data_IF_870760402495
#
_entry.id   IF_870760402495
#
_cell.length_a   1.000
_cell.length_b   1.000
_cell.length_c   1.000
_cell.angle_alpha   90.00
_cell.angle_beta   90.00
_cell.angle_gamma   90.00
#
_symmetry.space_group_name_H-M   'P 1'
#
loop_
_entity.id
_entity.type
_entity.pdbx_description
1 polymer ?
#
# COMPACT_ATOMS: atom_id res chain seq x y z
N UNK A 1 -13.54 -17.58 -1.01
CA UNK A 1 -13.35 -16.68 -0.20
C UNK A 1 -13.70 -16.59 1.02
N UNK A 2 -13.76 -16.49 2.33
CA UNK A 2 -15.20 -15.74 2.80
C UNK A 2 -14.91 -13.90 2.80
N UNK A 3 -13.36 -13.42 2.25
CA UNK A 3 -13.55 -12.60 1.82
C UNK A 3 -14.26 -11.67 0.82
N UNK A 4 -14.14 -12.85 -0.67
CA UNK A 4 -14.93 -12.19 -1.73
C UNK A 4 -16.59 -12.42 -1.79
N UNK A 5 -16.67 -13.10 -0.40
CA UNK A 5 -18.19 -12.82 0.27
C UNK A 5 -18.59 -11.74 0.73
N UNK A 6 -17.70 -11.60 1.92
CA UNK A 6 -17.86 -10.35 2.35
C UNK A 6 -18.06 -9.29 1.47
N UNK A 7 -16.92 -9.13 0.73
CA UNK A 7 -17.16 -7.86 -0.05
C UNK A 7 -18.17 -8.04 -1.21
N UNK A 8 -18.49 -9.02 -1.52
CA UNK A 8 -19.36 -8.62 -2.51
C UNK A 8 -21.26 -8.26 -1.75
N UNK A 9 -21.12 -8.79 -0.87
CA UNK A 9 -22.04 -8.02 0.27
C UNK A 9 -22.14 -6.91 0.85
N UNK A 10 -20.88 -5.68 0.42
CA UNK A 10 -20.87 -4.68 0.61
C UNK A 10 -20.18 -3.48 -0.45
N UNK A 11 -20.03 -4.07 -1.73
CA UNK A 11 -19.44 -3.60 -2.79
C UNK A 11 -20.22 -2.73 -3.15
N UNK A 12 -21.76 -2.96 -3.29
CA UNK A 12 -23.12 -2.04 -3.48
C UNK A 12 -22.89 -0.77 -2.82
N UNK A 13 -22.42 -0.96 -1.66
CA UNK A 13 -23.42 -0.36 -0.77
C UNK A 13 -22.10 0.75 0.07
N UNK A 14 -20.99 0.92 -0.78
CA UNK A 14 -19.41 1.62 -0.09
C UNK A 14 -18.98 2.50 -1.50
N UNK A 15 -18.17 4.17 -1.21
CA UNK A 15 -17.96 4.41 -1.91
C UNK A 15 -16.65 4.08 -2.71
N UNK A 16 -15.88 3.54 -1.59
CA UNK A 16 -14.38 3.04 -1.88
C UNK A 16 -13.79 1.94 -0.77
N UNK A 17 -13.24 0.79 -0.51
CA UNK A 17 -12.23 0.32 0.03
C UNK A 17 -11.17 0.22 0.70
N UNK A 18 -11.22 -0.12 1.82
CA UNK A 18 -9.54 0.39 2.52
C UNK A 18 -9.37 -1.37 2.99
N UNK A 19 -7.97 -1.10 2.80
CA UNK A 19 -7.56 -2.60 3.38
C UNK A 19 -6.58 -2.20 4.27
N UNK A 20 -6.60 -2.05 5.58
CA UNK A 20 -5.52 -2.08 6.59
C UNK A 20 -4.45 -3.29 6.66
N UNK A 21 -3.51 -3.24 6.73
CA UNK A 21 -1.92 -4.23 7.78
C UNK A 21 -2.52 -5.44 7.66
N UNK A 22 -3.06 -6.42 7.17
CA UNK A 22 -4.48 -7.68 7.75
C UNK A 22 -2.96 -8.72 6.59
N UNK A 23 -2.93 -9.51 7.29
CA UNK A 23 -1.99 -10.64 6.49
C UNK A 23 -2.75 -11.40 5.78
N UNK A 24 -3.95 -11.34 6.22
CA UNK A 24 -5.18 -12.68 6.23
C UNK A 24 -6.07 -12.23 4.50
N UNK A 25 -6.52 -10.20 4.39
CA UNK A 25 -6.53 -9.59 3.42
C UNK A 25 -5.90 -9.83 1.97
N UNK A 26 -4.46 -9.87 2.42
CA UNK A 26 -3.20 -9.60 1.05
C UNK A 26 -3.20 -11.30 0.37
N UNK A 27 -3.78 -12.47 0.92
CA UNK A 27 -4.09 -13.54 0.23
C UNK A 27 -5.37 -13.81 -0.49
N UNK A 28 -6.23 -12.84 -0.25
CA UNK A 28 -7.20 -12.65 -1.27
C UNK A 28 -7.62 -11.21 -1.60
N UNK A 29 -6.47 -10.57 -1.60
CA UNK A 29 -6.48 -9.10 -2.29
C UNK A 29 -6.72 -9.06 -3.82
N UNK A 30 -6.12 -9.74 -4.48
CA UNK A 30 -6.51 -9.77 -6.13
C UNK A 30 -7.90 -9.82 -6.46
N UNK A 31 -8.45 -11.01 -5.89
CA UNK A 31 -10.04 -11.24 -6.12
C UNK A 31 -11.00 -10.73 -5.42
N UNK A 32 -10.76 -9.83 -4.68
CA UNK A 32 -11.15 -8.38 -3.75
C UNK A 32 -11.12 -7.19 -5.00
N UNK A 33 -9.86 -6.89 -5.19
CA UNK A 33 -9.61 -6.03 -5.99
C UNK A 33 -10.39 -5.86 -7.69
N UNK A 34 -10.52 -7.14 -7.75
CA UNK A 34 -11.36 -7.47 -9.33
C UNK A 34 -13.06 -7.08 -9.04
N UNK A 35 -13.45 -7.52 -8.36
CA UNK A 35 -15.25 -7.36 -7.90
C UNK A 35 -15.00 -5.70 -7.59
N UNK A 36 -13.94 -5.16 -6.94
CA UNK A 36 -14.21 -3.97 -6.42
C UNK A 36 -14.09 -2.88 -8.13
N UNK A 37 -13.00 -3.39 -8.56
CA UNK A 37 -12.96 -2.87 -9.87
C UNK A 37 -14.23 -3.03 -11.18
N UNK A 38 -14.71 -4.54 -11.06
CA UNK A 38 -15.81 -4.47 -12.15
C UNK A 38 -16.78 -3.56 -11.36
N UNK A 39 -17.47 -3.20 -10.23
CA UNK A 39 -18.51 -2.35 -9.06
C UNK A 39 -17.77 -0.59 -9.03
N UNK A 40 -16.85 -0.62 -10.15
CA UNK A 40 -16.45 0.81 -9.92
C UNK A 40 -16.01 1.64 -8.63
N UNK A 41 -16.01 0.66 -8.10
CA UNK A 41 -15.31 1.43 -6.31
C UNK A 41 -13.86 1.03 -6.00
N UNK A 42 -13.28 2.03 -5.57
CA UNK A 42 -11.85 2.21 -5.87
C UNK A 42 -11.04 1.16 -4.23
N UNK A 43 -9.82 0.86 -4.80
CA UNK A 43 -9.54 0.59 -3.46
C UNK A 43 -8.56 1.08 -2.43
N UNK A 44 -8.00 1.11 -1.85
CA UNK A 44 -6.74 1.65 -0.84
C UNK A 44 -5.87 0.71 0.15
N UNK A 45 -4.83 0.53 -0.02
CA UNK A 45 -4.44 -0.19 0.78
C UNK A 45 -3.20 0.64 1.97
N UNK A 46 -3.12 0.13 3.08
CA UNK A 46 -2.11 0.43 3.81
C UNK A 46 -0.56 -0.22 3.88
N UNK A 47 -0.50 -0.51 2.68
CA UNK A 47 0.55 -1.53 2.17
C UNK A 47 0.62 -1.61 1.14
N UNK A 48 2.23 -1.19 0.55
CA UNK A 48 2.12 -0.93 -0.73
C UNK A 48 2.60 -2.20 -1.00
N UNK A 49 3.51 -2.81 -0.36
CA UNK A 49 3.62 -4.28 -0.88
C UNK A 49 2.85 -5.24 -1.78
N UNK A 50 1.89 -5.70 -0.88
CA UNK A 50 0.53 -6.38 -1.52
C UNK A 50 -0.35 -5.36 -2.76
N UNK A 51 -0.18 -4.36 -3.18
CA UNK A 51 -0.45 -3.58 -4.00
C UNK A 51 -0.07 -3.70 -5.77
N UNK A 52 1.54 -4.18 -5.36
CA UNK A 52 1.87 -4.78 -7.03
C UNK A 52 0.87 -5.58 -7.36
N UNK A 53 0.56 -5.57 -9.03
CA UNK A 53 0.13 -7.13 -9.62
C UNK A 53 -1.15 -7.40 -9.02
N UNK A 54 -1.66 -6.27 -8.65
CA UNK A 54 -3.51 -6.39 -7.81
C UNK A 54 -4.32 -4.44 -8.80
N UNK A 55 -5.54 -4.35 -8.83
CA UNK A 55 -6.26 -3.94 -9.12
C UNK A 55 -6.32 -2.86 -7.90
N UNK A 56 -5.12 -2.89 -6.88
CA UNK A 56 -5.61 -1.92 -5.78
C UNK A 56 -4.97 -0.23 -6.55
N UNK A 57 -5.80 0.67 -6.49
CA UNK A 57 -5.98 1.78 -7.02
C UNK A 57 -4.75 2.88 -6.44
N UNK A 58 -4.54 2.87 -5.36
CA UNK A 58 -3.81 3.91 -4.38
C UNK A 58 -3.58 3.05 -2.44
N UNK A 59 -2.03 3.23 -2.82
CA UNK A 59 -1.40 2.42 -1.42
C UNK A 59 -0.67 3.59 -0.74
N UNK A 60 -0.68 3.10 0.49
CA UNK A 60 0.37 4.17 1.51
C UNK A 60 0.44 3.42 2.76
N UNK A 61 2.15 3.25 2.64
CA UNK A 61 2.74 2.32 3.87
C UNK A 61 3.85 2.97 4.11
N UNK A 62 4.73 2.34 5.42
CA UNK A 62 5.90 2.46 6.02
C UNK A 62 7.02 1.58 4.29
N UNK A 63 7.98 2.83 4.28
CA UNK A 63 9.26 2.12 3.80
C UNK A 63 9.81 1.03 4.49
N UNK A 64 9.62 -0.35 4.01
CA UNK A 64 9.78 -1.32 4.97
C UNK A 64 11.94 -1.64 4.75
N UNK A 65 12.45 -1.15 3.99
CA UNK A 65 13.69 -1.12 3.77
C UNK A 65 14.18 0.18 5.04
N UNK A 66 13.99 0.91 5.40
CA UNK A 66 14.06 1.87 6.34
C UNK A 66 13.82 1.72 7.34
N UNK A 67 13.01 1.01 7.55
CA UNK A 67 12.55 0.14 9.17
C UNK A 67 13.34 -0.59 9.35
N UNK A 68 13.81 -1.77 8.33
CA UNK A 68 15.01 -2.72 8.40
C UNK A 68 16.46 -2.20 9.07
N UNK A 69 16.66 -1.14 8.15
CA UNK A 69 18.25 0.02 8.61
C UNK A 69 18.30 0.42 9.87
N UNK A 70 16.89 1.04 10.59
CA UNK A 70 16.98 1.73 11.39
C UNK A 70 16.75 0.83 12.65
N UNK A 71 16.15 -0.92 12.19
CA UNK A 71 16.30 -1.66 13.28
C UNK A 71 17.84 -2.25 12.95
N UNK A 72 18.86 -2.37 12.30
CA UNK A 72 19.81 -2.46 12.58
C UNK A 72 20.77 -1.30 12.96
N UNK A 73 20.76 -0.48 12.76
CA UNK A 73 21.40 0.46 13.74
C UNK A 73 21.32 0.20 15.22
N UNK A 74 19.51 0.00 15.82
CA UNK A 74 19.42 -0.01 17.25
C UNK A 74 20.17 -1.55 17.50
N UNK A 75 19.96 -2.16 16.69
CA UNK A 75 20.95 -3.80 17.05
C UNK A 75 22.47 -3.32 17.42
N UNK A 76 22.84 -2.74 16.13
CA UNK A 76 24.56 -2.47 16.65
C UNK A 76 24.36 -0.80 17.96
N UNK A 77 23.63 -0.74 18.67
CA UNK A 77 23.76 0.14 20.01
C UNK A 77 24.00 -0.76 20.96
N UNK A 78 22.40 -2.07 20.63
CA UNK A 78 22.71 -2.97 21.86
C UNK A 78 24.33 -4.02 21.90
N UNK A 79 24.65 -4.12 20.57
CA UNK A 79 25.86 -4.68 20.41
C UNK A 79 27.21 -4.36 20.93
N UNK A 80 27.08 -2.91 20.64
CA UNK A 80 28.07 -1.95 21.55
C UNK A 80 27.85 -1.76 22.84
N UNK A 81 27.11 -2.25 23.82
CA UNK A 81 27.05 -2.06 25.36
C UNK A 81 26.06 -1.26 25.86
N UNK A 82 25.34 -0.84 24.70
CA UNK A 82 24.00 0.43 25.45
C UNK A 82 23.15 -0.81 26.09
N UNK A 83 22.61 -0.54 27.17
CA UNK A 83 21.29 -1.03 27.76
C UNK A 83 20.44 -0.72 27.01
N UNK A 84 19.45 -1.53 26.85
CA UNK A 84 18.25 -1.51 25.79
C UNK A 84 17.04 -0.61 26.55
N UNK A 85 17.08 -0.85 27.62
CA UNK A 85 16.40 0.13 28.75
C UNK A 85 15.91 1.44 28.52
N UNK A 86 17.07 1.98 27.69
CA UNK A 86 17.67 3.28 27.51
C UNK A 86 17.40 3.78 26.42
N UNK A 87 16.71 2.50 25.30
CA UNK A 87 16.68 3.01 24.13
C UNK A 87 15.24 3.29 23.50
N UNK A 88 14.94 4.39 23.41
CA UNK A 88 13.60 4.98 23.54
C UNK A 88 13.05 4.32 22.02
N UNK A 89 11.45 4.53 21.87
CA UNK A 89 10.71 4.01 20.77
C UNK A 89 11.11 4.63 19.13
N UNK A 90 12.01 4.10 19.00
CA UNK A 90 11.93 4.96 17.28
C UNK A 90 10.69 4.74 16.42
N UNK A 91 9.98 5.96 15.36
CA UNK A 91 9.47 5.28 14.61
C UNK A 91 9.95 6.39 13.13
N UNK A 92 8.97 5.65 12.80
CA UNK A 92 9.31 6.12 10.96
C UNK A 92 8.42 7.11 10.46
N UNK A 93 8.91 7.86 10.29
CA UNK A 93 8.27 9.38 9.63
C UNK A 93 7.78 9.26 7.98
N UNK A 94 8.36 8.48 7.40
CA UNK A 94 8.28 8.26 5.96
C UNK A 94 7.34 6.86 5.25
N UNK A 95 6.17 7.91 5.01
CA UNK A 95 5.38 6.78 4.11
C UNK A 95 5.53 7.09 2.58
N UNK A 96 5.46 6.16 1.82
CA UNK A 96 5.47 5.19 0.26
C UNK A 96 4.35 5.41 0.24
N UNK A 97 4.04 6.17 -0.70
CA UNK A 97 2.73 6.88 -1.60
C UNK A 97 3.00 5.48 -3.01
N UNK A 98 2.40 4.90 -3.32
CA UNK A 98 2.00 4.03 -4.59
C UNK A 98 0.61 4.33 -5.21
N UNK A 99 0.28 4.87 -6.49
CA UNK A 99 -0.85 5.31 -7.71
C UNK A 99 -0.66 4.07 -8.63
N UNK A 100 -1.89 3.18 -8.95
CA UNK A 100 -2.24 3.04 -10.54
C UNK A 100 -2.40 3.54 -10.79
N UNK A 101 -2.46 4.40 -12.70
CA UNK A 101 -2.89 5.18 -13.42
C UNK A 101 -3.71 3.83 -14.37
N UNK A 102 -3.38 2.49 -14.42
CA UNK A 102 -4.30 1.91 -14.87
C UNK A 102 -5.62 1.58 -14.46
N UNK A 103 -5.62 1.44 -13.28
CA UNK A 103 -6.97 1.71 -12.53
C UNK A 103 -7.35 2.60 -12.94
N UNK A 104 -7.25 3.90 -12.49
CA UNK A 104 -7.17 5.26 -12.20
C UNK A 104 -8.24 5.42 -13.88
N UNK A 105 -7.69 5.11 -14.83
CA UNK A 105 -8.31 4.99 -15.99
C UNK A 105 -9.12 4.21 -15.76
N UNK A 106 -10.07 3.11 -15.71
CA UNK A 106 -10.80 1.86 -15.47
C UNK A 106 -11.64 2.80 -15.01
N UNK A 107 -11.25 3.17 -13.39
CA UNK A 107 -12.20 3.79 -12.64
C UNK A 107 -12.87 4.90 -13.18
N UNK A 108 -12.10 5.68 -13.85
CA UNK A 108 -12.63 7.03 -14.51
C UNK A 108 -12.27 7.97 -14.17
N UNK A 109 -11.10 7.94 -13.28
CA UNK A 109 -10.31 9.18 -12.28
C UNK A 109 -9.24 9.79 -12.63
N UNK A 110 -9.17 10.74 -12.90
CA UNK A 110 -7.91 11.78 -13.05
C UNK A 110 -7.33 12.07 -11.45
N UNK A 111 -6.10 11.66 -11.33
CA UNK A 111 -5.20 12.02 -10.60
C UNK A 111 -4.54 13.13 -10.70
N UNK A 112 -4.48 13.78 -9.72
CA UNK A 112 -4.01 15.33 -9.57
C UNK A 112 -2.50 14.55 -9.38
N UNK A 113 -1.74 15.65 -10.24
CA UNK A 113 -0.34 16.14 -10.20
C UNK A 113 0.79 15.69 -8.79
N UNK A 114 0.20 16.62 -8.00
CA UNK A 114 0.83 16.91 -6.56
C UNK A 114 0.97 15.24 -5.96
N UNK A 115 -0.15 14.20 -6.32
CA UNK A 115 -0.08 12.74 -5.34
C UNK A 115 1.03 12.48 -6.37
N UNK A 116 0.89 12.54 -7.90
CA UNK A 116 1.85 11.58 -8.51
C UNK A 116 3.16 12.10 -8.11
N UNK A 117 3.44 13.58 -8.24
CA UNK A 117 5.16 14.04 -7.17
C UNK A 117 5.45 13.26 -5.94
N UNK A 118 4.45 12.83 -5.08
CA UNK A 118 4.59 12.52 -4.07
C UNK A 118 4.95 11.10 -4.02
N UNK A 119 4.39 10.71 -5.45
CA UNK A 119 4.29 9.19 -5.44
C UNK A 119 5.52 8.70 -5.67
N UNK A 120 6.33 7.20 -5.01
CA UNK A 120 7.02 6.50 -4.78
C UNK A 120 7.18 5.46 -6.18
N UNK A 121 6.04 4.93 -6.25
CA UNK A 121 5.33 3.62 -7.57
C UNK A 121 4.47 4.48 -7.87
N UNK A 122 4.26 4.94 -9.95
CA UNK A 122 3.49 4.81 -10.28
C UNK A 122 3.44 3.85 -11.13
N UNK A 123 2.05 3.61 -11.08
CA UNK A 123 1.94 2.12 -11.95
C UNK A 123 1.17 2.35 -13.66
N UNK A 124 2.15 2.37 -14.87
CA UNK A 124 1.56 2.38 -15.81
C UNK A 124 1.62 1.52 -16.59
N UNK A 125 1.08 0.92 -17.80
CA UNK A 125 0.73 -0.44 -18.25
C UNK A 125 1.48 -1.74 -17.89
N UNK A 126 1.03 -1.35 -16.48
CA UNK A 126 1.17 -2.97 -15.76
C UNK A 126 2.85 -3.15 -15.09
N UNK A 127 3.28 -2.08 -15.45
CA UNK A 127 4.79 -1.60 -14.98
C UNK A 127 5.16 -0.49 -13.60
N UNK A 128 6.04 -0.38 -13.43
CA UNK A 128 6.55 0.52 -12.83
C UNK A 128 6.82 1.74 -13.54
N UNK A 129 6.50 3.13 -13.23
CA UNK A 129 7.12 4.11 -14.27
C UNK A 129 7.90 5.02 -13.42
N UNK A 130 8.40 4.57 -11.99
CA UNK A 130 8.94 5.92 -11.73
C UNK A 130 9.85 5.81 -11.79
N UNK A 131 10.80 7.43 -11.97
CA UNK A 131 12.44 7.75 -12.36
C UNK A 131 12.58 7.27 -13.56
N UNK A 132 11.36 7.24 -14.46
CA UNK A 132 11.55 7.46 -16.14
C UNK A 132 11.26 8.67 -17.07
N UNK A 133 11.33 9.83 -15.97
CA UNK A 133 10.94 11.63 -16.32
C UNK A 133 12.03 12.32 -16.22
#
# INVERSE_FOLDING_TARGET
SEVRQAIQSIVDRVDAVYVANDNTVVSAISSMAEICLEAGVPIFSADTTSAFDTDVFMACGFNYYKSGLLTGELVKRVLDGEDPSQIGVAYLSDLEYYVNLDVASELGVEVDQAILDESVYIIQGGVDITGNS
#
